data_IF_835704713123
#
_entry.id   IF_835704713123
#
_cell.length_a   1.000
_cell.length_b   1.000
_cell.length_c   1.000
_cell.angle_alpha   90.00
_cell.angle_beta   90.00
_cell.angle_gamma   90.00
#
_symmetry.space_group_name_H-M   'P 1'
#
loop_
_entity.id
_entity.type
_entity.pdbx_description
1 polymer ?
#
# COMPACT_ATOMS: atom_id res chain seq x y z
N UNK A 1 -37.69 -32.43 30.33
CA UNK A 1 -38.02 -31.04 30.62
C UNK A 1 -37.10 -30.01 29.90
N UNK A 2 -37.84 -30.22 28.65
CA UNK A 2 -36.40 -28.69 28.11
C UNK A 2 -36.67 -27.31 28.66
N UNK A 3 -35.39 -27.15 29.26
CA UNK A 3 -35.28 -26.39 30.44
C UNK A 3 -35.15 -24.61 28.75
N UNK A 4 -36.02 -24.03 29.01
CA UNK A 4 -36.08 -22.48 28.27
C UNK A 4 -35.02 -21.73 28.98
N UNK A 5 -33.95 -21.87 28.14
CA UNK A 5 -32.57 -20.39 28.40
C UNK A 5 -33.59 -18.63 28.53
N UNK A 6 -33.73 -18.01 29.57
CA UNK A 6 -34.01 -17.31 29.42
C UNK A 6 -32.67 -15.88 29.39
N UNK A 7 -32.27 -15.45 28.05
CA UNK A 7 -31.04 -14.74 27.63
C UNK A 7 -31.97 -13.44 27.72
N UNK A 8 -30.64 -12.09 28.50
CA UNK A 8 -30.80 -10.78 28.23
C UNK A 8 -29.88 -10.34 27.07
N UNK A 9 -30.50 -9.50 26.36
CA UNK A 9 -30.04 -8.79 25.18
C UNK A 9 -29.05 -7.55 25.34
N UNK A 10 -27.78 -7.21 25.30
CA UNK A 10 -26.90 -6.83 25.81
C UNK A 10 -27.36 -4.83 25.59
N UNK A 11 -27.70 -4.82 24.34
CA UNK A 11 -28.30 -3.76 23.98
C UNK A 11 -29.98 -3.04 24.17
N UNK A 12 -30.93 -3.77 24.17
CA UNK A 12 -32.16 -2.95 24.62
C UNK A 12 -32.39 -4.20 25.93
N UNK A 13 -32.08 -4.68 26.83
CA UNK A 13 -32.36 -5.08 28.53
C UNK A 13 -33.36 -6.24 28.33
N UNK A 14 -34.12 -6.26 26.87
CA UNK A 14 -35.32 -7.24 26.75
C UNK A 14 -34.61 -8.75 27.04
N UNK A 15 -35.19 -9.56 27.61
CA UNK A 15 -35.50 -10.99 27.92
C UNK A 15 -35.68 -11.95 26.50
N UNK A 16 -35.20 -12.41 25.87
CA UNK A 16 -35.46 -13.21 24.94
C UNK A 16 -35.31 -15.26 24.98
N UNK A 17 -36.06 -16.03 24.27
CA UNK A 17 -35.65 -17.09 24.59
C UNK A 17 -34.33 -17.19 23.33
N UNK A 18 -34.24 -18.92 23.67
CA UNK A 18 -33.10 -19.62 23.36
C UNK A 18 -33.27 -20.52 21.56
N UNK A 19 -34.69 -19.93 21.55
CA UNK A 19 -35.46 -20.38 19.89
C UNK A 19 -35.42 -19.14 18.98
N UNK A 20 -35.30 -17.89 19.20
CA UNK A 20 -34.75 -16.78 18.60
C UNK A 20 -33.53 -17.14 17.92
N UNK A 21 -33.04 -16.65 16.90
CA UNK A 21 -31.48 -16.83 16.41
C UNK A 21 -30.39 -16.01 17.25
N UNK A 22 -29.31 -16.51 17.56
CA UNK A 22 -28.29 -16.05 18.37
C UNK A 22 -27.39 -15.10 17.67
N UNK A 23 -27.23 -13.93 17.96
CA UNK A 23 -26.27 -13.10 17.51
C UNK A 23 -25.37 -12.92 18.32
N UNK A 24 -24.31 -13.31 18.27
CA UNK A 24 -22.83 -12.26 19.13
C UNK A 24 -22.07 -11.34 18.32
N UNK A 25 -21.36 -10.36 19.17
CA UNK A 25 -20.79 -9.44 18.85
C UNK A 25 -19.41 -10.25 18.77
N UNK A 26 -18.75 -10.43 17.52
CA UNK A 26 -17.31 -10.98 17.42
C UNK A 26 -16.39 -9.96 18.04
N UNK A 27 -16.05 -10.07 19.03
CA UNK A 27 -15.23 -9.14 19.63
C UNK A 27 -13.59 -10.54 19.94
N UNK A 28 -12.44 -10.03 19.53
CA UNK A 28 -11.25 -10.96 19.41
C UNK A 28 -10.71 -10.59 20.84
N UNK A 29 -11.42 -10.08 21.74
CA UNK A 29 -10.75 -10.03 22.99
C UNK A 29 -11.42 -11.18 23.79
N UNK A 30 -12.59 -11.74 24.04
CA UNK A 30 -13.50 -12.30 24.15
C UNK A 30 -12.65 -13.55 24.67
N UNK A 31 -12.31 -13.83 26.20
CA UNK A 31 -11.37 -14.96 26.81
C UNK A 31 -12.40 -16.03 27.61
N UNK A 32 -13.60 -15.83 27.76
CA UNK A 32 -15.02 -16.72 28.12
C UNK A 32 -15.77 -16.42 28.06
N UNK A 33 -16.85 -17.60 27.94
CA UNK A 33 -18.50 -17.71 27.79
C UNK A 33 -18.93 -16.36 28.40
N UNK A 34 -18.62 -15.50 29.33
CA UNK A 34 -19.05 -14.90 30.29
C UNK A 34 -18.99 -13.22 29.40
N UNK A 35 -18.59 -13.07 28.56
CA UNK A 35 -17.81 -12.22 27.70
C UNK A 35 -18.49 -12.13 26.42
N UNK A 36 -19.59 -12.95 26.44
CA UNK A 36 -20.34 -13.11 25.21
C UNK A 36 -21.81 -12.06 24.95
N UNK A 37 -21.46 -11.09 24.31
CA UNK A 37 -22.74 -10.07 24.88
C UNK A 37 -23.69 -10.63 23.48
N UNK A 38 -24.70 -11.27 24.15
CA UNK A 38 -25.95 -11.49 23.01
C UNK A 38 -26.57 -10.39 23.02
N UNK A 39 -27.08 -10.42 21.53
CA UNK A 39 -28.28 -9.41 21.13
C UNK A 39 -29.83 -10.19 20.42
N UNK A 40 -30.62 -9.68 20.82
CA UNK A 40 -31.62 -10.14 20.39
C UNK A 40 -32.06 -9.89 18.98
N UNK A 41 -32.99 -10.66 17.63
CA UNK A 41 -33.09 -10.22 16.12
C UNK A 41 -33.88 -8.97 16.09
N UNK A 42 -34.58 -8.45 17.12
CA UNK A 42 -35.18 -6.58 16.90
C UNK A 42 -34.23 -6.00 16.91
N UNK A 43 -32.79 -6.21 17.80
CA UNK A 43 -31.89 -5.18 17.89
C UNK A 43 -30.88 -5.17 16.30
N UNK A 44 -30.73 -6.73 16.43
CA UNK A 44 -29.88 -7.21 14.56
C UNK A 44 -30.69 -6.06 13.57
N UNK A 45 -32.00 -6.42 13.22
CA UNK A 45 -32.58 -5.98 12.38
C UNK A 45 -32.92 -4.32 12.50
N UNK A 46 -32.65 -3.67 13.52
CA UNK A 46 -32.53 -1.99 13.94
C UNK A 46 -30.87 -1.97 12.98
N UNK A 47 -30.36 -2.06 13.60
CA UNK A 47 -29.11 -2.29 13.34
C UNK A 47 -28.46 -2.76 11.91
N UNK A 48 -29.21 -3.31 11.41
CA UNK A 48 -29.08 -3.50 9.94
C UNK A 48 -30.05 -2.76 8.99
N UNK A 49 -31.15 -2.08 9.76
CA UNK A 49 -31.84 -1.19 9.01
C UNK A 49 -30.95 0.04 9.00
N UNK A 50 -30.49 0.48 9.88
CA UNK A 50 -29.60 1.79 10.47
C UNK A 50 -28.51 2.04 8.81
N UNK A 51 -27.78 0.52 9.19
CA UNK A 51 -26.37 0.93 8.14
C UNK A 51 -26.96 0.68 6.69
N UNK A 52 -28.26 1.22 5.89
CA UNK A 52 -28.58 1.22 4.79
C UNK A 52 -27.39 2.27 4.13
N UNK A 53 -26.53 1.63 3.29
CA UNK A 53 -25.40 3.24 2.88
C UNK A 53 -26.48 3.29 1.44
N UNK A 54 -26.20 4.72 1.58
CA UNK A 54 -27.05 5.31 -0.36
C UNK A 54 -25.47 5.66 -0.93
N UNK A 55 -24.55 6.28 -0.14
CA UNK A 55 -23.15 6.50 -1.01
C UNK A 55 -21.96 5.78 0.14
N UNK A 56 -21.00 5.68 -0.31
CA UNK A 56 -19.64 5.74 0.27
C UNK A 56 -18.84 6.28 -0.81
N UNK A 57 -17.60 7.37 -0.23
CA UNK A 57 -16.71 7.79 -0.75
C UNK A 57 -14.81 7.47 -0.39
N UNK A 58 -14.56 7.16 -1.04
CA UNK A 58 -12.84 6.75 -0.52
C UNK A 58 -11.83 7.71 -0.82
N UNK A 59 -10.75 8.13 0.09
CA UNK A 59 -9.72 8.76 0.28
C UNK A 59 -8.83 8.53 0.59
N UNK A 60 -7.40 8.43 0.02
CA UNK A 60 -6.73 8.03 0.63
C UNK A 60 -5.41 9.18 0.91
N UNK A 61 -4.71 9.20 2.06
CA UNK A 61 -3.93 10.54 2.29
C UNK A 61 -2.79 9.67 3.36
N UNK A 62 -1.42 9.86 2.64
CA UNK A 62 -0.06 9.30 3.60
C UNK A 62 -0.14 7.66 4.01
N UNK A 63 -0.68 7.03 2.87
CA UNK A 63 -1.33 5.64 3.04
C UNK A 63 -1.73 5.49 4.05
N UNK A 64 -3.20 6.16 4.55
CA UNK A 64 -4.35 6.20 4.73
C UNK A 64 -5.28 5.72 4.12
N UNK A 65 -5.79 4.67 4.13
CA UNK A 65 -7.15 5.03 3.78
C UNK A 65 -8.57 5.14 4.26
N UNK A 66 -9.50 5.93 4.13
CA UNK A 66 -10.27 6.46 5.50
C UNK A 66 -11.88 6.44 4.08
N UNK A 67 -13.00 6.36 4.35
CA UNK A 67 -13.89 6.32 3.83
C UNK A 67 -15.27 7.41 4.84
N UNK A 68 -15.83 7.82 3.95
CA UNK A 68 -16.91 8.87 3.93
C UNK A 68 -17.92 7.85 3.95
N UNK A 69 -19.12 7.79 4.45
CA UNK A 69 -20.59 7.14 4.61
C UNK A 69 -21.46 7.81 4.85
N UNK A 70 -22.49 7.77 3.75
CA UNK A 70 -23.83 8.42 3.54
C UNK A 70 -24.96 7.15 4.24
N UNK A 71 -25.68 7.38 5.23
CA UNK A 71 -27.26 6.35 4.98
C UNK A 71 -28.16 6.53 3.85
N UNK A 72 -28.99 6.23 3.96
CA UNK A 72 -30.31 6.08 3.68
C UNK A 72 -31.37 7.26 4.14
N UNK A 73 -31.14 7.39 5.64
CA UNK A 73 -31.73 8.38 6.99
C UNK A 73 -30.86 9.83 6.13
N UNK A 74 -29.69 9.76 5.73
CA UNK A 74 -29.16 11.08 5.91
C UNK A 74 -27.83 11.02 6.52
N UNK A 75 -28.00 10.31 7.53
CA UNK A 75 -26.86 10.28 8.18
C UNK A 75 -25.40 10.36 7.76
N UNK A 76 -24.03 10.81 8.07
CA UNK A 76 -22.94 11.34 7.40
C UNK A 76 -22.05 10.68 8.52
N UNK A 77 -20.92 9.33 8.31
CA UNK A 77 -19.58 9.42 9.18
C UNK A 77 -18.47 9.93 7.94
N UNK A 78 -18.06 10.62 8.48
CA UNK A 78 -17.05 11.54 7.81
C UNK A 78 -15.72 10.84 8.00
N UNK A 79 -14.38 10.40 6.95
CA UNK A 79 -13.39 10.18 7.26
C UNK A 79 -13.22 9.15 8.38
N UNK A 80 -13.86 8.01 8.23
CA UNK A 80 -13.69 6.41 9.15
C UNK A 80 -12.88 5.53 8.53
N UNK A 81 -11.68 5.46 9.42
CA UNK A 81 -10.62 4.55 8.96
C UNK A 81 -10.83 3.40 8.53
N UNK A 82 -10.43 2.54 7.42
CA UNK A 82 -10.99 1.58 7.04
C UNK A 82 -9.56 0.79 6.36
N UNK A 83 -10.00 -0.56 6.63
CA UNK A 83 -9.10 -1.99 5.78
C UNK A 83 -9.93 -2.31 4.52
N UNK A 84 -9.64 -2.22 3.46
CA UNK A 84 -10.28 -3.48 2.65
C UNK A 84 -9.61 -4.89 2.96
N UNK A 85 -10.65 -5.95 2.49
CA UNK A 85 -10.35 -7.45 3.03
C UNK A 85 -10.76 -7.54 1.57
N UNK A 86 -9.88 -8.45 0.64
CA UNK A 86 -10.44 -9.23 -0.82
C UNK A 86 -10.68 -10.32 -0.45
N UNK A 87 -9.81 -11.14 0.83
CA UNK A 87 -10.49 -12.76 0.84
C UNK A 87 -11.90 -12.62 1.21
N UNK A 88 -12.42 -11.62 1.83
CA UNK A 88 -14.26 -11.73 2.43
C UNK A 88 -14.46 -10.95 1.83
N UNK A 89 -14.05 -10.07 0.86
CA UNK A 89 -14.85 -9.17 -0.07
C UNK A 89 -15.44 -7.94 0.71
N UNK A 90 -15.07 -7.74 1.74
CA UNK A 90 -15.75 -6.76 3.15
C UNK A 90 -14.56 -5.35 3.56
N UNK A 91 -15.50 -4.35 3.69
CA UNK A 91 -14.53 -3.25 4.26
C UNK A 91 -14.53 -3.35 5.81
N UNK A 92 -13.50 -3.08 6.76
CA UNK A 92 -13.34 -2.80 7.91
C UNK A 92 -13.32 -1.74 8.40
N UNK A 93 -14.11 -1.15 9.16
CA UNK A 93 -13.95 0.54 9.59
C UNK A 93 -13.87 0.45 11.00
N UNK A 94 -13.47 1.90 11.94
CA UNK A 94 -13.59 1.82 13.18
C UNK A 94 -14.59 1.57 13.91
N UNK A 95 -16.30 1.56 13.12
CA UNK A 95 -17.25 1.55 13.35
C UNK A 95 -17.72 0.10 13.49
N UNK A 96 -18.90 -0.70 14.19
CA UNK A 96 -20.13 -1.52 14.17
C UNK A 96 -20.67 -1.70 13.48
N UNK A 97 -20.08 -2.02 12.06
CA UNK A 97 -21.18 -2.35 10.94
C UNK A 97 -21.72 -3.50 10.39
N UNK A 98 -22.89 -3.52 10.10
CA UNK A 98 -23.34 -5.02 9.37
C UNK A 98 -22.67 -5.87 8.73
N UNK A 99 -22.30 -7.08 8.48
CA UNK A 99 -21.19 -7.61 7.29
C UNK A 99 -22.01 -6.84 6.09
N UNK A 100 -23.66 -7.07 5.84
CA UNK A 100 -24.25 -6.86 4.78
C UNK A 100 -23.92 -5.32 4.21
N UNK A 101 -23.32 -4.55 5.04
CA UNK A 101 -23.03 -2.65 4.77
C UNK A 101 -21.69 -3.00 4.88
N UNK A 102 -20.88 -4.22 5.38
CA UNK A 102 -18.92 -4.05 5.17
C UNK A 102 -19.03 -4.78 3.52
N UNK A 103 -19.92 -5.35 3.36
CA UNK A 103 -19.61 -5.88 1.59
C UNK A 103 -20.02 -4.82 0.40
N UNK A 104 -21.62 -3.99 0.92
CA UNK A 104 -21.63 -3.20 0.26
C UNK A 104 -20.67 -1.95 0.08
N UNK A 105 -20.08 -1.62 1.34
CA UNK A 105 -18.45 -0.80 1.58
C UNK A 105 -17.79 -1.42 0.45
N UNK A 106 -17.33 -2.73 0.22
CA UNK A 106 -16.32 -3.61 -1.03
C UNK A 106 -17.09 -3.05 -2.22
N UNK A 107 -17.69 -2.98 -2.63
CA UNK A 107 -18.50 -2.55 -4.66
C UNK A 107 -18.21 -0.80 -4.04
N UNK A 108 -18.07 -0.45 -3.89
CA UNK A 108 -17.70 1.24 -3.73
C UNK A 108 -15.74 1.23 -3.65
N UNK A 109 -15.53 -0.03 -2.95
CA UNK A 109 -13.80 0.69 -2.95
C UNK A 109 -13.63 -0.51 -4.25
N UNK A 110 -14.03 -1.16 -4.64
CA UNK A 110 -13.44 -1.58 -6.00
C UNK A 110 -13.37 -0.58 -6.93
N UNK A 111 -14.49 -0.10 -7.10
CA UNK A 111 -14.81 1.35 -7.94
C UNK A 111 -13.55 2.00 -7.98
N UNK A 112 -13.43 2.02 -6.26
CA UNK A 112 -12.48 3.27 -6.30
C UNK A 112 -11.12 2.66 -6.70
N UNK A 113 -10.29 1.72 -6.08
CA UNK A 113 -9.54 0.76 -6.64
C UNK A 113 -8.98 1.11 -8.01
N UNK A 114 -9.99 0.43 -8.85
CA UNK A 114 -10.16 0.78 -10.69
C UNK A 114 -9.95 1.82 -10.81
N UNK A 115 -10.12 3.01 -10.42
CA UNK A 115 -10.23 4.58 -10.43
C UNK A 115 -8.68 5.14 -10.43
N UNK A 116 -8.52 4.29 -9.45
CA UNK A 116 -6.55 4.62 -8.94
C UNK A 116 -5.89 4.34 -10.11
N UNK A 117 -6.00 2.74 -10.64
CA UNK A 117 -5.18 1.80 -11.06
C UNK A 117 -5.19 2.63 -12.57
N UNK A 118 -6.39 3.01 -12.91
CA UNK A 118 -6.24 3.70 -14.17
C UNK A 118 -5.93 5.14 -14.59
N UNK A 119 -5.85 5.80 -13.28
CA UNK A 119 -5.28 7.05 -13.34
C UNK A 119 -3.78 6.68 -12.87
N UNK A 120 -3.01 5.68 -13.03
CA UNK A 120 -1.61 5.60 -12.68
C UNK A 120 -1.20 6.10 -14.03
N UNK A 121 0.50 6.49 -13.30
CA UNK A 121 0.90 6.81 -15.31
C UNK A 121 1.23 5.35 -15.42
N UNK A 122 0.74 5.29 -17.06
CA UNK A 122 1.63 3.78 -18.10
C UNK A 122 2.99 4.09 -18.54
N UNK A 123 3.47 4.94 -19.22
CA UNK A 123 4.03 6.27 -20.44
C UNK A 123 4.57 7.08 -19.60
N UNK A 124 5.71 7.45 -19.57
CA UNK A 124 6.24 8.75 -19.18
C UNK A 124 7.37 8.97 -20.71
N UNK A 125 7.54 10.12 -20.89
CA UNK A 125 8.59 10.29 -22.10
C UNK A 125 9.17 12.19 -21.99
N UNK A 126 9.94 11.82 -21.51
CA UNK A 126 11.02 13.58 -21.08
C UNK A 126 12.08 13.81 -22.11
N UNK A 127 11.36 15.29 -23.00
CA UNK A 127 12.25 15.88 -23.82
C UNK A 127 12.92 17.34 -23.16
N UNK A 128 13.63 17.57 -23.97
CA UNK A 128 14.00 19.33 -23.83
C UNK A 128 13.47 20.01 -24.31
N UNK A 129 12.51 20.89 -23.89
CA UNK A 129 11.99 21.98 -25.01
C UNK A 129 12.91 22.76 -25.19
N UNK A 130 13.04 24.22 -26.37
CA UNK A 130 13.51 24.90 -27.11
C UNK A 130 14.24 26.15 -25.72
N UNK A 131 13.32 26.53 -25.40
CA UNK A 131 13.48 27.47 -23.74
C UNK A 131 14.09 26.96 -22.88
N UNK A 132 14.64 25.02 -22.59
CA UNK A 132 15.08 25.07 -21.32
C UNK A 132 14.28 23.61 -20.69
N UNK A 133 13.31 24.29 -21.13
CA UNK A 133 12.39 23.87 -19.65
C UNK A 133 12.53 22.20 -20.19
N UNK A 134 11.79 21.65 -19.64
CA UNK A 134 11.12 20.02 -19.61
C UNK A 134 9.84 19.85 -20.17
N UNK A 135 9.46 18.43 -21.12
CA UNK A 135 8.48 19.29 -21.64
C UNK A 135 8.53 17.21 -21.54
N UNK A 136 6.78 16.74 -21.27
CA UNK A 136 6.41 15.54 -20.94
C UNK A 136 5.78 14.85 -21.86
N UNK A 137 5.37 13.52 -22.59
CA UNK A 137 4.43 13.09 -23.08
C UNK A 137 4.07 11.93 -22.31
N UNK A 138 2.76 12.02 -21.36
CA UNK A 138 2.20 11.31 -20.55
C UNK A 138 1.02 9.99 -20.60
N UNK A 139 0.82 9.29 -20.39
CA UNK A 139 -0.22 8.18 -21.26
C UNK A 139 -0.07 7.37 -19.58
N UNK A 140 -1.66 7.66 -18.75
CA UNK A 140 -2.62 6.81 -17.82
C UNK A 140 -3.24 5.20 -18.56
N UNK A 141 -2.80 4.10 -17.50
CA UNK A 141 -2.71 3.12 -17.28
C UNK A 141 -4.61 3.07 -18.63
N UNK A 142 -5.64 4.14 -17.46
CA UNK A 142 -6.76 4.26 -18.35
C UNK A 142 -6.98 4.74 -19.74
N UNK A 143 -6.15 5.02 -20.27
CA UNK A 143 -6.12 5.70 -21.59
C UNK A 143 -5.88 7.09 -22.13
N UNK A 144 -5.54 7.95 -20.77
CA UNK A 144 -6.01 9.41 -20.86
C UNK A 144 -4.50 9.67 -21.32
N UNK A 145 -4.32 10.53 -22.04
CA UNK A 145 -3.29 11.17 -22.82
C UNK A 145 -3.05 12.71 -22.44
N UNK A 146 -1.50 12.62 -22.34
CA UNK A 146 -1.09 14.27 -22.22
C UNK A 146 0.24 14.64 -22.71
N UNK A 147 0.32 15.13 -24.11
CA UNK A 147 1.24 15.81 -24.78
C UNK A 147 1.36 17.06 -24.72
N UNK A 148 3.38 16.65 -24.45
CA UNK A 148 3.77 17.81 -24.50
C UNK A 148 3.30 18.91 -23.57
N UNK A 149 3.76 18.52 -22.45
CA UNK A 149 3.12 18.87 -20.71
C UNK A 149 4.36 19.61 -20.87
N UNK A 150 4.23 20.81 -20.16
CA UNK A 150 5.57 21.67 -20.32
C UNK A 150 5.70 21.85 -18.59
N UNK A 151 6.65 21.43 -18.20
CA UNK A 151 6.97 21.94 -16.53
C UNK A 151 8.76 22.27 -16.27
N UNK A 152 8.45 23.08 -15.22
CA UNK A 152 9.26 23.56 -14.73
C UNK A 152 9.70 22.72 -13.02
N UNK A 153 11.05 22.90 -12.67
CA UNK A 153 11.28 22.09 -11.05
C UNK A 153 11.76 23.63 -10.34
N UNK A 154 11.08 24.36 -9.68
CA UNK A 154 11.36 25.21 -8.74
C UNK A 154 11.25 24.99 -7.14
N UNK A 155 12.56 24.96 -6.73
CA UNK A 155 12.50 24.87 -5.26
C UNK A 155 12.21 22.87 -4.67
N UNK A 156 12.17 22.44 -5.63
CA UNK A 156 12.26 20.85 -5.68
C UNK A 156 10.51 20.89 -5.45
N UNK A 157 9.88 21.72 -5.97
CA UNK A 157 8.65 21.55 -6.52
C UNK A 157 8.51 21.56 -8.37
N UNK A 158 7.39 20.91 -8.54
CA UNK A 158 6.87 20.73 -10.01
C UNK A 158 5.91 21.22 -10.54
N UNK A 159 6.31 22.33 -11.00
CA UNK A 159 5.10 23.44 -11.84
C UNK A 159 4.89 23.32 -13.32
N UNK A 160 3.67 22.65 -13.71
CA UNK A 160 3.32 22.65 -15.13
C UNK A 160 2.75 24.06 -15.43
N UNK A 161 2.86 24.41 -16.85
CA UNK A 161 1.99 25.49 -17.24
C UNK A 161 0.85 24.98 -17.93
N UNK A 162 0.15 23.90 -17.78
CA UNK A 162 -1.08 23.87 -17.90
C UNK A 162 -1.65 23.17 -17.16
N UNK A 163 -3.25 23.26 -16.56
CA UNK A 163 -4.05 22.72 -15.54
C UNK A 163 -4.38 21.10 -15.76
N UNK A 164 -3.95 20.60 -15.21
CA UNK A 164 -3.67 18.81 -14.60
C UNK A 164 -3.89 18.39 -13.54
N UNK A 165 -4.60 17.61 -13.46
CA UNK A 165 -5.45 17.00 -11.96
C UNK A 165 -3.90 16.60 -11.72
N UNK A 166 -4.39 16.19 -9.97
CA UNK A 166 -2.98 16.10 -9.19
C UNK A 166 -2.81 15.61 -9.04
N UNK A 167 -3.28 14.42 -9.48
CA UNK A 167 -2.92 12.57 -9.69
C UNK A 167 -1.80 12.39 -10.71
N UNK A 168 -1.74 13.44 -11.86
CA UNK A 168 -1.09 13.32 -12.94
C UNK A 168 0.44 14.36 -12.75
N UNK A 169 0.14 15.48 -11.94
CA UNK A 169 1.32 15.98 -11.27
C UNK A 169 2.07 14.70 -10.05
N UNK A 170 1.42 13.84 -9.29
CA UNK A 170 2.40 13.22 -8.52
C UNK A 170 3.00 12.16 -9.31
N UNK A 171 2.29 11.40 -10.27
CA UNK A 171 2.68 10.40 -11.33
C UNK A 171 4.12 11.28 -11.85
N UNK A 172 4.03 12.26 -12.21
CA UNK A 172 4.91 13.07 -12.97
C UNK A 172 6.14 12.98 -12.25
N UNK A 173 5.89 14.15 -10.84
CA UNK A 173 7.22 13.95 -9.95
C UNK A 173 7.99 12.58 -9.80
N UNK A 174 7.02 11.56 -9.33
CA UNK A 174 7.85 10.07 -9.60
C UNK A 174 8.19 9.80 -10.33
N UNK A 175 8.00 9.82 -11.61
CA UNK A 175 8.55 9.36 -13.17
C UNK A 175 9.70 10.33 -13.23
N UNK A 176 9.92 11.45 -13.28
CA UNK A 176 10.77 12.58 -13.52
C UNK A 176 12.25 12.79 -12.03
N UNK A 177 11.97 12.18 -10.99
CA UNK A 177 12.71 11.37 -10.10
C UNK A 177 13.58 10.04 -10.44
N UNK A 178 13.07 9.03 -11.15
CA UNK A 178 13.21 8.03 -11.50
C UNK A 178 14.47 8.43 -13.20
N UNK A 179 13.79 9.50 -14.19
CA UNK A 179 14.49 10.20 -15.08
C UNK A 179 15.40 10.45 -14.74
N UNK A 180 15.53 11.54 -13.60
CA UNK A 180 16.78 12.17 -13.17
C UNK A 180 17.97 10.99 -13.01
N UNK A 181 17.52 9.85 -11.90
CA UNK A 181 18.83 9.02 -11.22
C UNK A 181 18.93 7.76 -12.51
N UNK A 182 18.46 7.61 -13.67
CA UNK A 182 18.86 7.15 -14.70
C UNK A 182 20.08 8.24 -15.01
N UNK A 183 19.90 9.19 -15.37
CA UNK A 183 20.35 10.15 -16.00
C UNK A 183 21.87 10.29 -15.26
N UNK A 184 22.01 10.34 -13.62
CA UNK A 184 23.16 9.89 -13.39
C UNK A 184 23.54 9.11 -13.28
N UNK A 185 23.17 7.52 -13.61
CA UNK A 185 24.10 6.26 -13.65
C UNK A 185 24.28 6.42 -14.98
N UNK A 186 24.10 7.05 -15.91
CA UNK A 186 24.66 6.97 -17.36
C UNK A 186 25.62 7.92 -17.50
N UNK A 187 25.69 8.89 -16.82
CA UNK A 187 26.79 9.91 -16.67
C UNK A 187 27.61 9.35 -16.03
N UNK A 188 27.91 8.33 -14.78
CA UNK A 188 28.80 7.76 -14.16
C UNK A 188 29.38 6.83 -14.81
N UNK A 189 28.11 6.30 -15.29
CA UNK A 189 29.35 4.78 -16.41
C UNK A 189 29.91 5.45 -17.43
N UNK A 190 29.91 6.58 -17.78
CA UNK A 190 30.40 7.33 -19.24
C UNK A 190 32.05 8.12 -18.77
N UNK A 191 32.34 7.63 -17.61
CA UNK A 191 33.53 7.84 -16.81
C UNK A 191 34.32 7.21 -16.81
N UNK A 192 35.63 7.53 -17.98
CA UNK A 192 36.69 6.40 -18.18
C UNK A 192 37.20 5.93 -17.05
N UNK A 193 37.16 4.98 -16.97
CA UNK A 193 37.68 4.47 -15.24
C UNK A 193 39.00 4.99 -15.16
N UNK A 194 39.41 5.42 -13.44
CA UNK A 194 40.71 5.71 -13.15
C UNK A 194 41.55 4.86 -14.31
N UNK A 195 42.38 5.68 -14.55
CA UNK A 195 43.91 5.06 -15.05
C UNK A 195 44.64 4.53 -13.77
N UNK A 196 44.53 3.17 -13.78
CA UNK A 196 45.34 2.70 -12.76
C UNK A 196 46.59 3.14 -13.05
N UNK A 197 47.49 3.90 -11.48
CA UNK A 197 48.96 3.99 -11.97
C UNK A 197 49.35 2.93 -12.23
N UNK A 198 50.58 3.45 -13.45
CA UNK A 198 51.43 2.13 -14.08
C UNK A 198 52.29 1.62 -12.61
N UNK A 199 52.06 0.55 -12.71
CA UNK A 199 53.17 0.00 -11.54
C UNK A 199 54.71 0.23 -12.58
N UNK A 200 55.39 1.33 -12.16
CA UNK A 200 57.00 1.03 -12.80
C UNK A 200 57.30 -0.32 -12.69
N UNK A 201 57.65 -0.85 -13.56
CA UNK A 201 58.69 -2.18 -13.60
C UNK A 201 59.40 -1.98 -12.55
N UNK A 202 59.40 -3.16 -11.48
CA UNK A 202 60.56 -2.95 -10.58
C UNK A 202 61.90 -3.62 -11.04
N UNK A 203 62.78 -3.43 -10.67
CA UNK A 203 64.19 -3.50 -11.07
C UNK A 203 64.54 -4.89 -10.85
N UNK A 204 65.19 -6.00 -11.93
CA UNK A 204 65.19 -7.32 -11.81
C UNK A 204 66.53 -7.51 -10.83
N UNK A 205 66.86 -6.77 -9.97
CA UNK A 205 68.09 -7.31 -9.01
C UNK A 205 67.96 -7.52 -7.69
N UNK A 206 67.26 -8.38 -7.53
CA UNK A 206 66.39 -9.16 -6.09
C UNK A 206 65.58 -10.74 -5.98
N UNK A 207 66.60 -11.47 -6.53
CA UNK A 207 66.20 -12.38 -6.84
C UNK A 207 67.92 -13.44 -6.51
N UNK A 208 68.28 -12.93 -5.29
CA UNK A 208 68.91 -14.29 -4.94
C UNK A 208 69.03 -14.35 -3.41
N UNK A 209 69.26 -15.43 -3.65
CA UNK A 209 69.14 -16.49 -2.15
C UNK A 209 68.24 -16.33 -0.44
N UNK A 210 68.23 -17.17 -0.78
CA UNK A 210 68.04 -18.69 0.99
C UNK A 210 67.12 -19.29 1.32
N UNK A 211 67.53 -20.59 1.16
CA UNK A 211 67.01 -21.53 2.07
C UNK A 211 65.99 -22.18 2.56
N UNK A 212 65.02 -22.58 2.37
CA UNK A 212 65.34 -23.73 2.96
C UNK A 212 64.55 -24.18 4.38
N UNK A 213 63.44 -25.10 4.02
CA UNK A 213 62.66 -25.67 5.50
C UNK A 213 61.53 -25.20 6.04
N UNK A 214 60.47 -25.94 5.96
CA UNK A 214 58.94 -26.23 7.45
C UNK A 214 58.20 -26.53 6.60
N UNK A 215 57.76 -27.67 6.78
CA UNK A 215 56.74 -29.07 6.66
C UNK A 215 55.97 -28.49 8.01
N UNK A 216 54.66 -28.58 7.31
CA UNK A 216 53.67 -28.59 8.24
C UNK A 216 52.22 -28.01 8.35
N UNK A 217 52.28 -29.19 8.25
CA UNK A 217 50.03 -29.38 8.50
C UNK A 217 48.87 -28.84 7.60
N UNK A 218 48.18 -29.75 7.72
CA UNK A 218 46.64 -29.70 7.02
C UNK A 218 45.82 -28.98 7.75
N UNK A 219 44.87 -28.32 7.41
CA UNK A 219 43.59 -27.81 8.07
C UNK A 219 43.14 -26.95 7.34
N UNK A 220 42.00 -27.58 7.00
CA UNK A 220 40.74 -27.55 6.22
C UNK A 220 39.71 -27.00 6.85
N UNK A 221 39.23 -25.98 5.87
CA UNK A 221 38.17 -24.95 6.92
C UNK A 221 36.72 -25.24 5.66
N UNK A 222 35.87 -25.52 6.03
CA UNK A 222 34.77 -25.85 4.96
C UNK A 222 33.97 -24.44 5.33
N UNK A 223 33.65 -24.08 3.68
CA UNK A 223 32.92 -23.33 3.78
C UNK A 223 31.62 -23.39 3.49
N UNK A 224 30.55 -22.75 5.19
CA UNK A 224 29.09 -23.52 4.80
C UNK A 224 28.67 -21.59 4.74
N UNK A 225 28.16 -22.08 3.62
CA UNK A 225 27.18 -20.95 2.44
C UNK A 225 25.91 -21.26 3.26
N UNK A 226 25.34 -20.28 3.71
CA UNK A 226 24.34 -20.28 4.55
C UNK A 226 23.53 -19.30 3.93
N UNK A 227 22.63 -19.47 2.87
CA UNK A 227 21.25 -18.50 2.41
C UNK A 227 20.62 -18.06 3.31
N UNK A 228 20.16 -16.69 3.92
CA UNK A 228 19.44 -16.01 4.41
C UNK A 228 17.98 -15.59 3.18
N UNK A 229 17.43 -16.76 3.05
CA UNK A 229 16.05 -16.59 2.00
C UNK A 229 15.48 -17.46 2.17
N UNK A 230 14.34 -17.87 3.15
CA UNK A 230 13.51 -18.58 2.79
C UNK A 230 12.39 -17.91 3.96
N UNK A 231 11.08 -17.81 3.80
CA UNK A 231 10.03 -18.37 4.30
C UNK A 231 9.19 -17.30 4.84
N UNK A 232 8.17 -16.84 4.52
CA UNK A 232 6.56 -16.74 4.58
C UNK A 232 6.43 -15.22 4.19
#
# INVERSE_FOLDING_TARGET
MIRTLSLTCSRCGKAFSAQDHLYYQDDFSVQSFQDIKLVCDDCIRAWKEKWQIAHAEFHEHNYVLTVTITLQDGTVYENMDCTPMEDTESVITGEDIPPEAQHALYEYYVAFARQREAQQLKDCFFSKGEDGKMVADLTTVGGEQYDKLVFSVEEGYLKTEQDVPDYILEGLVTAYKSYLAQEQMLSTASQPAPRMPQRKPMPESQWNTGDSYGSGNSGGFGRRNKNPFGGF
#
